data_IF_820302325764
#
_entry.id   IF_820302325764
#
_cell.length_a   1.000
_cell.length_b   1.000
_cell.length_c   1.000
_cell.angle_alpha   90.00
_cell.angle_beta   90.00
_cell.angle_gamma   90.00
#
_symmetry.space_group_name_H-M   'P 1'
#
loop_
_entity.id
_entity.type
_entity.pdbx_description
1 polymer ?
#
# COMPACT_ATOMS: atom_id res chain seq x y z
N UNK A 1 -20.76 8.31 5.39
CA UNK A 1 -20.08 7.06 4.28
C UNK A 1 -19.34 6.06 5.73
N UNK A 2 -20.10 5.15 5.84
CA UNK A 2 -19.11 3.74 6.76
C UNK A 2 -17.93 3.86 5.98
N UNK A 3 -16.64 4.22 6.60
CA UNK A 3 -15.34 3.84 6.24
C UNK A 3 -15.04 2.47 6.23
N UNK A 4 -16.06 1.56 5.77
CA UNK A 4 -15.96 -0.02 5.70
C UNK A 4 -15.20 -0.10 4.14
N UNK A 5 -14.75 -1.62 4.03
CA UNK A 5 -14.41 -2.04 2.71
C UNK A 5 -15.59 -2.32 2.07
N UNK A 6 -15.84 -2.19 1.11
CA UNK A 6 -17.87 -1.93 0.71
C UNK A 6 -17.68 -2.67 0.11
N UNK A 7 -16.77 -4.10 -0.46
CA UNK A 7 -16.77 -5.43 -1.17
C UNK A 7 -17.85 -6.15 0.19
N UNK A 8 -17.24 -5.55 1.26
CA UNK A 8 -17.65 -6.59 2.60
C UNK A 8 -18.86 -5.74 3.15
N UNK A 9 -19.28 -4.57 2.77
CA UNK A 9 -20.39 -3.77 3.22
C UNK A 9 -21.39 -4.38 2.36
N UNK A 10 -21.34 -4.56 0.81
CA UNK A 10 -22.10 -5.06 -0.27
C UNK A 10 -22.62 -6.41 0.21
N UNK A 11 -21.40 -7.52 0.75
CA UNK A 11 -22.33 -8.75 0.83
C UNK A 11 -22.63 -9.07 1.94
N UNK A 12 -22.20 -8.10 3.07
CA UNK A 12 -22.73 -8.34 4.45
C UNK A 12 -24.67 -7.67 4.38
N UNK A 13 -24.18 -6.28 3.61
CA UNK A 13 -25.83 -6.07 4.29
C UNK A 13 -26.37 -6.42 3.31
N UNK A 14 -26.48 -7.23 2.15
CA UNK A 14 -27.46 -7.76 1.39
C UNK A 14 -27.35 -9.38 1.83
N UNK A 15 -26.87 -9.73 2.61
CA UNK A 15 -27.00 -11.42 3.72
C UNK A 15 -26.44 -12.19 2.61
N UNK A 16 -25.13 -11.91 1.71
CA UNK A 16 -24.86 -12.77 0.76
C UNK A 16 -23.73 -13.83 1.56
N UNK A 17 -23.09 -13.07 2.36
CA UNK A 17 -21.81 -13.81 3.68
C UNK A 17 -23.10 -13.78 4.96
N UNK A 18 -22.48 -14.93 5.59
CA UNK A 18 -22.97 -14.46 7.26
C UNK A 18 -22.34 -15.74 7.03
N UNK A 19 -21.96 -15.88 8.94
CA UNK A 19 -21.41 -17.33 9.50
C UNK A 19 -21.70 -18.49 9.14
N UNK A 20 -22.60 -18.24 8.66
CA UNK A 20 -23.00 -20.25 8.43
C UNK A 20 -23.22 -20.07 6.51
N UNK A 21 -22.61 -19.54 5.79
CA UNK A 21 -22.68 -19.59 4.33
C UNK A 21 -21.39 -19.21 4.02
N UNK A 22 -20.22 -18.54 4.44
CA UNK A 22 -19.06 -17.80 3.98
C UNK A 22 -18.47 -18.64 3.19
N UNK A 23 -18.58 -19.67 3.77
CA UNK A 23 -17.48 -21.03 2.86
C UNK A 23 -18.27 -21.63 1.28
N UNK A 24 -19.66 -21.33 1.73
CA UNK A 24 -20.10 -22.09 0.59
C UNK A 24 -20.81 -21.03 -0.24
N UNK A 25 -21.11 -19.63 -0.05
CA UNK A 25 -21.55 -18.32 -1.07
C UNK A 25 -20.78 -18.41 -2.10
N UNK A 26 -20.98 -18.42 -3.09
CA UNK A 26 -20.13 -18.46 -4.32
C UNK A 26 -21.14 -17.05 -5.56
N UNK A 27 -19.89 -16.25 -6.28
CA UNK A 27 -20.44 -15.25 -6.15
C UNK A 27 -20.99 -15.31 -7.61
N UNK A 28 -22.24 -14.91 -8.14
CA UNK A 28 -23.16 -14.91 -8.93
C UNK A 28 -23.68 -13.44 -9.96
N UNK A 29 -23.70 -13.74 -11.41
CA UNK A 29 -23.89 -12.55 -12.18
C UNK A 29 -24.45 -10.92 -11.46
N UNK A 30 -25.36 -10.77 -10.96
CA UNK A 30 -25.62 -9.71 -9.95
C UNK A 30 -24.26 -9.27 -8.91
N UNK A 31 -23.96 -10.38 -8.17
CA UNK A 31 -23.01 -10.13 -7.08
C UNK A 31 -21.76 -9.47 -8.24
N UNK A 32 -21.76 -10.27 -8.93
CA UNK A 32 -20.13 -9.92 -9.70
C UNK A 32 -20.36 -8.44 -10.41
N UNK A 33 -21.35 -8.32 -10.51
CA UNK A 33 -21.54 -6.80 -11.44
C UNK A 33 -21.18 -5.46 -10.34
N UNK A 34 -21.87 -5.75 -9.43
CA UNK A 34 -22.05 -5.21 -8.25
C UNK A 34 -20.79 -4.95 -7.28
N UNK A 35 -20.12 -5.90 -7.25
CA UNK A 35 -18.62 -6.04 -6.56
C UNK A 35 -17.50 -5.51 -7.47
N UNK A 36 -17.08 -5.43 -9.11
CA UNK A 36 -16.99 -4.33 -9.70
C UNK A 36 -16.66 -2.93 -9.13
N UNK A 37 -17.94 -2.27 -8.59
CA UNK A 37 -17.97 -1.07 -8.26
C UNK A 37 -17.57 -0.38 -7.08
N UNK A 38 -17.75 -1.97 -5.98
CA UNK A 38 -17.04 -1.74 -4.70
C UNK A 38 -15.64 -2.18 -4.94
N UNK A 39 -15.33 -2.74 -5.65
CA UNK A 39 -13.47 -2.80 -6.19
C UNK A 39 -12.80 -1.96 -6.13
N UNK A 40 -14.01 -0.81 -6.96
CA UNK A 40 -12.91 0.77 -7.42
C UNK A 40 -13.42 1.63 -6.40
N UNK A 41 -14.13 1.44 -5.25
CA UNK A 41 -14.20 1.97 -4.27
C UNK A 41 -13.11 1.68 -3.02
N UNK A 42 -13.25 0.05 -2.99
CA UNK A 42 -11.72 -0.58 -2.27
C UNK A 42 -10.41 0.13 -2.52
N UNK A 43 -9.92 -0.21 -3.66
CA UNK A 43 -8.86 0.30 -4.27
C UNK A 43 -8.59 1.67 -3.72
N UNK A 44 -9.52 2.79 -4.43
CA UNK A 44 -9.62 4.05 -3.84
C UNK A 44 -9.22 4.25 -1.92
N UNK A 45 -10.09 3.44 -1.48
CA UNK A 45 -9.68 3.43 0.00
C UNK A 45 -8.11 3.09 0.37
N UNK A 46 -8.06 1.80 -0.01
CA UNK A 46 -6.74 1.50 0.08
C UNK A 46 -5.13 2.23 -0.34
N UNK A 47 -5.46 2.68 -1.39
CA UNK A 47 -4.61 3.82 -2.20
C UNK A 47 -4.51 4.98 -1.11
N UNK A 48 -5.59 5.55 -0.54
CA UNK A 48 -5.56 7.02 -0.22
C UNK A 48 -4.33 6.62 1.54
N UNK A 49 -5.29 4.94 1.94
CA UNK A 49 -4.05 4.46 3.22
C UNK A 49 -2.68 4.56 2.90
N UNK A 50 -2.22 4.33 1.70
CA UNK A 50 -0.93 4.20 0.79
C UNK A 50 -0.51 5.43 1.32
N UNK A 51 -0.88 6.06 0.80
CA UNK A 51 -0.66 7.74 0.42
C UNK A 51 -0.53 8.07 2.11
N UNK A 52 -1.26 8.14 2.66
CA UNK A 52 -1.63 8.48 4.15
C UNK A 52 -0.45 7.72 5.25
N UNK A 53 0.18 6.97 4.83
CA UNK A 53 1.30 6.05 5.49
C UNK A 53 2.30 6.86 5.11
N UNK A 54 2.86 6.69 3.59
CA UNK A 54 3.73 7.16 3.29
C UNK A 54 4.46 9.19 3.54
N UNK A 55 3.36 9.69 3.78
CA UNK A 55 3.26 10.86 3.50
C UNK A 55 4.17 11.04 5.12
N UNK A 56 3.14 10.53 5.79
CA UNK A 56 3.48 10.21 7.63
C UNK A 56 4.91 9.86 7.80
N UNK A 57 5.48 9.02 6.84
CA UNK A 57 6.84 8.40 6.78
C UNK A 57 7.96 9.26 6.52
N UNK A 58 7.55 9.64 5.36
CA UNK A 58 8.38 11.34 5.03
C UNK A 58 8.47 12.46 5.88
N UNK A 59 7.49 12.70 6.35
CA UNK A 59 7.19 13.37 7.52
C UNK A 59 8.41 13.09 8.85
N UNK A 60 8.44 11.65 9.16
CA UNK A 60 9.09 11.49 9.96
C UNK A 60 10.20 11.03 9.69
N UNK A 61 10.83 10.83 8.56
CA UNK A 61 12.10 10.98 7.80
C UNK A 61 12.74 12.97 8.13
N UNK A 62 12.06 13.47 8.04
CA UNK A 62 12.57 14.77 8.21
C UNK A 62 12.71 15.62 9.55
N UNK A 63 11.23 14.44 10.49
CA UNK A 63 12.02 14.87 11.87
C UNK A 63 12.43 13.87 12.98
N UNK A 64 13.94 13.13 12.05
CA UNK A 64 14.65 12.12 12.39
C UNK A 64 13.87 11.10 13.23
N UNK A 65 12.88 10.64 13.19
CA UNK A 65 11.74 9.61 13.56
C UNK A 65 11.75 8.42 12.58
N UNK A 66 12.76 8.02 12.55
CA UNK A 66 13.44 6.72 11.49
C UNK A 66 12.88 5.44 11.71
N UNK A 67 12.23 5.50 13.19
CA UNK A 67 11.73 4.00 13.46
C UNK A 67 10.58 3.95 13.30
N UNK A 68 9.56 5.23 13.60
CA UNK A 68 8.33 4.93 13.08
C UNK A 68 8.27 5.40 11.07
N UNK A 69 9.13 5.72 10.70
CA UNK A 69 9.12 6.15 9.11
C UNK A 69 9.19 4.56 8.53
N UNK A 70 10.15 3.68 9.24
CA UNK A 70 9.93 2.01 9.29
C UNK A 70 8.80 1.46 9.07
N UNK A 71 8.27 1.63 9.60
CA UNK A 71 6.87 0.95 10.19
C UNK A 71 6.07 1.75 9.32
N UNK A 72 6.00 3.35 9.27
CA UNK A 72 4.87 3.44 7.88
C UNK A 72 5.72 3.03 6.37
N UNK A 73 6.51 3.01 6.22
CA UNK A 73 6.86 2.56 5.19
C UNK A 73 6.37 1.16 4.50
N UNK A 74 6.69 0.34 5.46
CA UNK A 74 5.82 -0.76 5.48
C UNK A 74 4.07 -0.65 5.55
N UNK A 75 3.72 -0.03 6.34
CA UNK A 75 2.35 -0.11 5.66
C UNK A 75 1.66 0.62 4.42
N UNK A 76 2.61 1.39 4.08
CA UNK A 76 2.41 1.45 2.68
C UNK A 76 2.66 1.04 1.56
N UNK A 77 3.15 -0.33 1.86
CA UNK A 77 3.40 -1.46 1.22
C UNK A 77 2.71 -2.18 1.08
N UNK A 78 1.91 -2.43 2.60
CA UNK A 78 0.73 -3.47 2.52
C UNK A 78 -1.05 -3.06 2.53
N UNK A 79 -0.62 -1.38 2.41
CA UNK A 79 -1.96 -0.91 1.72
C UNK A 79 -1.95 -1.03 0.15
N UNK A 80 -0.54 -0.33 -0.23
CA UNK A 80 -0.53 -0.50 -1.69
C UNK A 80 -0.88 -1.88 -2.53
N UNK A 81 -0.20 -2.97 -2.16
CA UNK A 81 -0.63 -4.14 -2.39
C UNK A 81 -2.20 -4.53 -2.65
N UNK A 82 -2.48 -4.14 -1.49
CA UNK A 82 -3.80 -4.33 -1.76
C UNK A 82 -5.21 -3.48 -2.60
N UNK A 83 -4.55 -2.31 -2.83
CA UNK A 83 -5.21 -1.40 -3.96
C UNK A 83 -4.65 -2.34 -5.14
N UNK A 84 -3.41 -2.61 -5.42
CA UNK A 84 -3.25 -3.56 -6.54
C UNK A 84 -3.60 -4.58 -6.75
N UNK A 85 -4.11 -5.29 -5.50
CA UNK A 85 -5.21 -6.79 -5.43
C UNK A 85 -6.74 -6.40 -5.81
N UNK A 86 -6.85 -5.45 -5.33
CA UNK A 86 -8.52 -4.99 -5.57
C UNK A 86 -8.88 -4.34 -7.07
N UNK A 87 -7.55 -3.58 -7.66
CA UNK A 87 -7.81 -3.23 -8.80
C UNK A 87 -7.94 -4.28 -9.75
N UNK A 88 -6.93 -5.44 -9.55
CA UNK A 88 -7.13 -6.77 -10.16
C UNK A 88 -7.93 -7.83 -9.95
N UNK A 89 -9.24 -7.17 -9.22
CA UNK A 89 -10.51 -7.72 -8.72
C UNK A 89 -10.61 -8.84 -7.62
N UNK A 90 -9.74 -8.89 -6.90
CA UNK A 90 -9.29 -9.76 -5.85
C UNK A 90 -10.07 -8.59 -4.85
N UNK A 91 -11.20 -9.27 -4.28
CA UNK A 91 -11.93 -8.92 -3.07
C UNK A 91 -11.25 -9.64 -1.57
N UNK A 92 -11.10 -8.31 -0.51
CA UNK A 92 -10.28 -8.60 0.45
C UNK A 92 -11.05 -8.27 1.65
N UNK A 93 -11.61 -8.94 2.66
CA UNK A 93 -12.25 -8.09 3.80
C UNK A 93 -11.76 -9.23 5.00
N UNK A 94 -12.25 -9.08 5.80
CA UNK A 94 -12.43 -9.75 7.12
C UNK A 94 -13.80 -9.80 7.40
N UNK A 95 -13.92 -11.02 8.15
CA UNK A 95 -15.35 -11.57 8.44
C UNK A 95 -14.61 -12.41 9.54
N UNK A 96 -15.17 -12.45 11.08
CA UNK A 96 -15.19 -12.21 12.70
C UNK A 96 -13.76 -12.87 12.29
N UNK A 97 -12.52 -11.39 12.62
CA UNK A 97 -11.52 -11.67 12.74
C UNK A 97 -10.68 -12.03 11.74
N UNK A 98 -10.84 -13.12 10.98
CA UNK A 98 -10.57 -14.14 9.71
C UNK A 98 -10.17 -13.19 8.54
N UNK A 99 -9.04 -12.57 7.98
CA UNK A 99 -8.82 -12.64 6.78
C UNK A 99 -9.31 -13.26 5.54
N UNK A 100 -10.03 -13.11 4.63
CA UNK A 100 -10.65 -13.76 3.36
C UNK A 100 -9.82 -13.03 1.85
N UNK A 101 -9.93 -13.80 0.72
CA UNK A 101 -9.68 -13.44 -0.09
C UNK A 101 -10.86 -14.14 -1.60
N UNK A 102 -11.13 -13.83 -2.60
CA UNK A 102 -11.22 -14.74 -3.85
C UNK A 102 -11.39 -13.66 -4.78
N UNK A 103 -11.27 -13.96 -6.19
CA UNK A 103 -11.36 -13.11 -7.66
C UNK A 103 -13.24 -13.00 -7.75
N UNK A 104 -13.40 -11.52 -8.14
CA UNK A 104 -14.54 -11.18 -8.78
C UNK A 104 -14.69 -12.02 -9.86
N UNK A 105 -14.94 -13.25 -10.13
CA UNK A 105 -15.43 -14.00 -10.97
C UNK A 105 -17.04 -15.01 -10.63
N UNK A 106 -17.61 -14.71 -11.70
CA UNK A 106 -18.83 -15.51 -11.28
C UNK A 106 -18.41 -17.29 -10.59
N UNK A 107 -19.13 -17.86 -9.95
CA UNK A 107 -18.67 -19.05 -9.57
C UNK A 107 -17.78 -18.81 -8.39
N UNK A 108 -16.73 -17.88 -8.24
CA UNK A 108 -15.62 -18.11 -7.20
C UNK A 108 -16.50 -18.06 -5.78
N UNK A 109 -15.77 -18.74 -4.84
CA UNK A 109 -15.58 -18.52 -3.41
C UNK A 109 -14.82 -17.80 -2.86
N UNK A 110 -14.73 -17.38 -1.77
CA UNK A 110 -13.76 -16.97 -0.65
C UNK A 110 -13.05 -17.60 0.36
N UNK A 111 -12.15 -17.37 0.17
CA UNK A 111 -11.22 -18.72 0.86
C UNK A 111 -10.72 -17.54 1.91
N UNK A 112 -10.50 -18.25 2.93
CA UNK A 112 -9.49 -17.65 4.47
C UNK A 112 -7.93 -17.68 3.94
N UNK A 113 -7.51 -16.52 3.90
CA UNK A 113 -5.82 -16.44 4.07
C UNK A 113 -5.17 -17.12 5.15
N UNK A 114 -4.13 -17.82 5.51
CA UNK A 114 -3.34 -17.97 6.52
C UNK A 114 -2.47 -17.12 6.69
N UNK A 115 -1.71 -17.26 7.95
CA UNK A 115 -0.79 -16.24 8.68
C UNK A 115 -1.27 -14.67 9.21
N UNK A 116 -0.62 -13.70 9.88
CA UNK A 116 -1.09 -11.98 9.82
C UNK A 116 -1.41 -11.86 8.65
N UNK A 117 -2.53 -10.50 9.05
CA UNK A 117 -2.92 -9.51 8.24
C UNK A 117 -1.85 -9.46 6.50
N UNK A 118 -0.83 -9.04 7.00
CA UNK A 118 0.19 -8.61 6.19
C UNK A 118 1.13 -9.71 5.42
N UNK A 119 1.37 -10.79 5.72
CA UNK A 119 1.96 -11.52 5.87
C UNK A 119 0.95 -12.76 4.67
N UNK A 120 -0.58 -12.40 4.80
CA UNK A 120 -1.12 -12.86 4.02
C UNK A 120 -1.86 -12.01 2.86
N UNK A 121 -1.47 -11.20 2.66
CA UNK A 121 -1.65 -9.95 1.81
C UNK A 121 -0.50 -10.30 1.00
N UNK A 122 0.83 -10.16 1.27
CA UNK A 122 2.30 -10.40 0.61
C UNK A 122 2.61 -11.49 0.10
N UNK A 123 1.88 -12.46 0.94
CA UNK A 123 1.49 -14.08 -0.03
C UNK A 123 0.59 -14.74 -1.12
N UNK A 124 -0.48 -13.90 -1.03
CA UNK A 124 -1.47 -13.42 -2.19
C UNK A 124 -0.90 -12.97 -3.31
N UNK A 125 -0.53 -11.74 -3.23
CA UNK A 125 0.51 -10.92 -4.11
C UNK A 125 1.15 -11.60 -4.83
N UNK A 126 1.93 -12.09 -3.98
CA UNK A 126 3.11 -13.13 -4.59
C UNK A 126 3.03 -14.16 -5.40
N UNK A 127 1.91 -14.91 -4.86
CA UNK A 127 1.09 -16.37 -5.41
C UNK A 127 0.56 -15.77 -6.58
N UNK A 128 0.08 -14.54 -7.02
CA UNK A 128 -1.32 -14.01 -7.65
C UNK A 128 -0.37 -13.22 -9.23
N UNK A 129 0.89 -12.97 -8.82
CA UNK A 129 1.26 -11.86 -9.64
C UNK A 129 3.55 -12.80 -9.53
N UNK A 130 3.59 -13.75 -9.57
CA UNK A 130 4.78 -14.57 -9.46
C UNK A 130 5.70 -13.08 -10.11
N UNK A 131 5.62 -12.59 -11.05
CA UNK A 131 6.14 -12.47 -12.24
C UNK A 131 6.95 -10.59 -11.90
N UNK A 132 5.99 -10.09 -11.46
CA UNK A 132 6.40 -8.88 -10.66
C UNK A 132 7.37 -8.31 -10.50
N UNK A 133 8.10 -7.33 -10.23
CA UNK A 133 9.20 -6.74 -10.50
C UNK A 133 9.50 -6.75 -8.72
N UNK A 134 8.31 -6.36 -7.97
CA UNK A 134 8.78 -6.53 -6.34
C UNK A 134 8.07 -7.88 -5.98
N UNK A 135 8.49 -8.85 -6.89
CA UNK A 135 8.55 -10.09 -6.61
C UNK A 135 9.65 -11.03 -7.13
N UNK A 136 9.93 -10.92 -8.00
CA UNK A 136 10.95 -11.62 -8.58
C UNK A 136 12.08 -11.01 -7.57
N UNK A 137 12.92 -10.04 -7.56
CA UNK A 137 13.86 -9.28 -7.12
C UNK A 137 13.81 -9.54 -5.72
N UNK A 138 15.44 -9.57 -5.60
CA UNK A 138 15.69 -9.95 -3.82
C UNK A 138 16.45 -8.34 -3.94
N UNK A 139 16.31 -7.85 -2.32
CA UNK A 139 17.40 -7.07 -1.48
C UNK A 139 17.90 -7.43 -0.66
N UNK A 140 19.11 -7.58 -0.34
CA UNK A 140 20.43 -8.00 0.57
C UNK A 140 20.05 -9.47 0.20
N UNK A 141 20.36 -9.82 -0.77
CA UNK A 141 20.06 -11.34 -0.82
C UNK A 141 18.89 -12.14 -0.04
N UNK A 142 17.31 -11.77 0.52
CA UNK A 142 16.47 -11.85 0.92
C UNK A 142 15.46 -11.18 0.02
N UNK A 143 14.35 -12.51 -0.41
CA UNK A 143 13.10 -11.79 -0.71
C UNK A 143 12.49 -10.58 -0.33
N UNK A 144 12.17 -9.69 -1.43
CA UNK A 144 12.10 -8.02 -0.98
C UNK A 144 10.79 -7.99 0.05
N UNK A 145 9.64 -8.62 -0.03
CA UNK A 145 8.47 -8.71 0.88
C UNK A 145 9.17 -8.95 2.30
N UNK A 146 10.26 -10.59 2.52
CA UNK A 146 10.60 -10.84 3.58
C UNK A 146 11.86 -9.94 4.37
N UNK A 147 12.65 -9.15 3.65
CA UNK A 147 13.24 -8.08 3.60
C UNK A 147 12.58 -6.75 4.25
N UNK A 148 11.69 -6.61 4.14
CA UNK A 148 10.51 -5.15 4.43
C UNK A 148 9.68 -5.81 5.70
N UNK A 149 9.72 -7.35 5.97
CA UNK A 149 8.94 -7.67 7.30
C UNK A 149 9.71 -7.54 8.13
N UNK A 150 11.25 -8.05 8.42
CA UNK A 150 12.27 -8.35 9.25
C UNK A 150 13.10 -7.10 9.36
N UNK A 151 12.75 -6.02 8.37
CA UNK A 151 13.41 -4.71 9.27
C UNK A 151 12.11 -3.99 10.06
N UNK A 152 11.07 -4.17 9.83
CA UNK A 152 9.79 -3.35 10.19
C UNK A 152 9.64 -4.62 11.51
N UNK A 153 9.81 -5.25 11.79
CA UNK A 153 9.92 -6.22 13.16
C UNK A 153 11.07 -5.77 13.96
N UNK A 154 12.30 -5.85 13.41
CA UNK A 154 13.60 -5.55 13.92
C UNK A 154 13.13 -3.98 14.90
N UNK A 155 13.02 -3.14 13.71
CA UNK A 155 12.73 -1.77 14.59
C UNK A 155 11.91 -1.88 15.70
N UNK A 156 10.45 -2.56 15.55
CA UNK A 156 9.44 -2.06 16.10
C UNK A 156 9.00 -3.15 17.31
N UNK A 157 10.07 -4.49 17.34
CA UNK A 157 9.98 -5.67 18.29
C UNK A 157 11.48 -6.09 18.90
N UNK A 158 12.18 -5.48 18.23
CA UNK A 158 13.55 -6.23 18.72
C UNK A 158 14.30 -5.27 19.06
N UNK A 159 14.61 -3.51 18.98
CA UNK A 159 15.21 -2.50 19.34
C UNK A 159 14.19 -2.25 20.63
N UNK A 160 14.98 -1.99 21.38
CA UNK A 160 14.61 -1.54 22.63
C UNK A 160 15.70 -1.11 23.73
N UNK A 161 15.32 0.72 24.22
CA UNK A 161 14.73 1.32 23.34
C UNK A 161 15.02 2.11 21.77
N UNK A 162 13.55 1.77 20.78
CA UNK A 162 13.97 2.81 19.63
C UNK A 162 15.25 3.71 19.49
N UNK A 163 15.50 3.57 18.66
CA UNK A 163 17.34 4.66 18.07
C UNK A 163 17.09 5.81 18.18
N UNK A 164 15.66 6.51 17.61
CA UNK A 164 15.39 7.94 17.31
C UNK A 164 15.99 8.51 18.41
N UNK A 165 16.67 9.53 17.90
CA UNK A 165 16.97 10.20 16.43
C UNK A 165 18.13 9.88 16.05
N UNK A 166 19.16 8.39 16.31
CA UNK A 166 20.11 8.31 15.48
C UNK A 166 19.46 7.51 14.08
N UNK A 167 20.05 8.31 13.09
CA UNK A 167 20.14 7.59 11.62
C UNK A 167 20.23 6.02 11.62
N UNK A 168 19.06 5.46 11.62
CA UNK A 168 19.23 4.04 10.86
C UNK A 168 19.97 3.83 9.35
N UNK A 169 20.90 2.48 9.09
CA UNK A 169 21.09 2.33 7.81
C UNK A 169 20.36 2.07 6.78
N UNK A 170 19.14 1.97 6.72
CA UNK A 170 18.26 1.97 5.83
C UNK A 170 17.84 3.38 5.00
N UNK A 171 18.71 4.74 5.79
CA UNK A 171 18.13 5.76 5.37
C UNK A 171 19.35 6.92 5.24
N UNK A 172 20.75 6.01 5.38
CA UNK A 172 22.27 6.78 5.41
C UNK A 172 21.97 7.84 3.78
N UNK A 173 21.63 7.06 2.62
CA UNK A 173 21.89 8.22 1.91
C UNK A 173 20.44 8.89 1.46
N UNK A 174 19.11 8.09 1.27
CA UNK A 174 18.15 9.05 1.34
C UNK A 174 17.99 10.44 1.96
N UNK A 175 18.43 10.06 3.42
CA UNK A 175 18.53 11.41 4.42
C UNK A 175 19.47 12.51 4.12
N UNK A 176 20.51 12.23 3.26
CA UNK A 176 21.34 13.35 3.08
C UNK A 176 20.59 14.86 2.45
N UNK A 177 19.85 14.11 1.19
CA UNK A 177 18.71 15.39 0.48
C UNK A 177 17.73 14.57 0.47
N UNK A 178 16.96 14.47 1.21
CA UNK A 178 15.66 13.58 1.05
C UNK A 178 14.56 14.15 0.10
N UNK A 179 14.46 15.32 -0.32
CA UNK A 179 13.56 15.99 -1.53
C UNK A 179 14.49 15.45 -2.61
N UNK A 180 15.58 15.68 -3.13
CA UNK A 180 16.47 15.05 -4.37
C UNK A 180 16.19 13.45 -4.39
N UNK A 181 16.50 12.74 -3.43
CA UNK A 181 16.43 11.34 -3.82
C UNK A 181 14.84 11.24 -3.77
N UNK A 182 13.97 11.46 -3.17
CA UNK A 182 12.33 11.27 -3.46
C UNK A 182 12.40 11.82 -5.19
N UNK A 183 13.06 12.56 -5.22
CA UNK A 183 12.70 13.16 -7.02
C UNK A 183 13.37 12.02 -7.94
N UNK A 184 14.72 11.93 -8.01
CA UNK A 184 15.04 10.73 -8.26
C UNK A 184 14.46 9.39 -8.14
N UNK A 185 13.99 9.03 -7.15
CA UNK A 185 13.10 7.63 -6.98
C UNK A 185 12.13 8.28 -8.07
N UNK A 186 11.01 8.93 -8.03
CA UNK A 186 9.88 9.26 -8.98
C UNK A 186 10.49 9.10 -10.37
N UNK A 187 11.23 9.86 -10.55
CA UNK A 187 11.76 9.57 -11.83
C UNK A 187 12.54 7.90 -11.94
N UNK A 188 13.12 7.48 -11.60
CA UNK A 188 13.72 6.11 -11.30
C UNK A 188 12.84 4.50 -11.98
N UNK A 189 11.28 4.76 -12.26
CA UNK A 189 10.32 4.27 -12.99
C UNK A 189 10.73 3.06 -13.83
N UNK A 190 11.19 3.61 -14.92
CA UNK A 190 11.75 2.23 -15.62
C UNK A 190 13.10 1.49 -15.67
N UNK A 191 13.89 2.23 -14.94
CA UNK A 191 15.02 1.58 -14.54
C UNK A 191 15.14 0.97 -13.40
N UNK A 192 14.21 1.32 -12.37
CA UNK A 192 14.53 0.88 -11.02
C UNK A 192 16.03 0.08 -10.27
N UNK A 193 17.32 1.52 -10.70
CA UNK A 193 18.43 1.49 -9.97
C UNK A 193 18.31 1.52 -8.91
N UNK A 194 17.76 2.22 -7.89
CA UNK A 194 17.62 2.59 -6.57
C UNK A 194 16.64 1.22 -5.80
N UNK A 195 15.52 0.90 -6.25
CA UNK A 195 14.60 0.35 -6.00
C UNK A 195 14.69 -0.88 -4.89
N UNK A 196 15.81 -2.25 -5.35
CA UNK A 196 16.20 -3.18 -5.12
C UNK A 196 17.78 -2.80 -4.60
N UNK A 197 18.44 -1.64 -4.33
CA UNK A 197 19.26 -0.93 -3.67
C UNK A 197 19.55 -1.48 -2.76
N UNK A 198 20.29 -1.74 -1.55
CA UNK A 198 20.10 -2.25 -0.06
C UNK A 198 20.36 -0.41 0.59
N UNK A 199 20.87 0.35 0.08
CA UNK A 199 21.22 1.80 0.20
C UNK A 199 20.13 3.14 0.57
N UNK A 200 18.87 2.27 -0.56
CA UNK A 200 18.21 2.97 -1.08
C UNK A 200 17.36 2.67 -1.16
N UNK A 201 16.38 0.83 -1.19
CA UNK A 201 15.34 0.42 -1.36
C UNK A 201 14.42 0.23 -0.04
N UNK A 202 14.56 1.08 1.05
CA UNK A 202 13.79 1.01 2.16
C UNK A 202 12.42 2.18 1.84
N UNK A 203 13.29 3.05 1.15
CA UNK A 203 12.19 4.35 0.40
C UNK A 203 12.15 4.09 -1.03
N UNK A 204 12.83 3.80 -1.71
CA UNK A 204 13.04 3.94 -3.24
C UNK A 204 11.69 2.61 -3.47
N UNK A 205 11.83 1.38 -3.40
CA UNK A 205 10.82 0.22 -3.13
C UNK A 205 9.45 0.76 -3.33
N UNK A 206 9.26 1.46 -1.65
CA UNK A 206 7.90 2.05 -1.35
C UNK A 206 7.43 3.09 -2.18
N UNK A 207 8.63 3.20 -2.64
CA UNK A 207 8.16 5.27 -3.60
C UNK A 207 7.61 4.30 -4.87
N UNK A 208 8.60 3.33 -5.70
CA UNK A 208 8.00 2.89 -6.90
C UNK A 208 6.88 2.51 -6.85
N UNK A 209 6.32 1.53 -5.69
CA UNK A 209 5.10 1.02 -6.00
C UNK A 209 4.07 1.93 -5.78
N UNK A 210 3.74 2.66 -5.30
CA UNK A 210 3.26 4.21 -5.29
C UNK A 210 3.04 4.54 -6.29
N UNK A 211 4.37 4.88 -7.04
CA UNK A 211 4.35 5.38 -8.21
C UNK A 211 3.34 4.50 -9.36
N UNK A 212 3.90 3.68 -9.26
CA UNK A 212 2.78 2.35 -10.16
C UNK A 212 1.39 2.45 -10.00
N UNK A 213 0.53 2.69 -9.06
CA UNK A 213 -0.36 3.20 -8.58
C UNK A 213 -1.02 4.66 -8.96
N UNK A 214 -0.20 5.69 -8.92
CA UNK A 214 -0.41 6.70 -9.71
C UNK A 214 -0.73 7.12 -10.82
N UNK A 215 0.33 6.27 -12.10
CA UNK A 215 0.41 6.16 -13.00
C UNK A 215 -0.42 5.29 -13.44
N UNK A 216 -1.23 4.28 -13.37
CA UNK A 216 -2.45 3.82 -13.01
C UNK A 216 -3.73 4.39 -13.12
N UNK A 217 -3.80 5.29 -12.09
CA UNK A 217 -5.32 6.49 -11.99
C UNK A 217 -4.71 7.24 -13.07
N UNK A 218 -3.39 8.11 -13.01
CA UNK A 218 -3.26 8.71 -14.36
C UNK A 218 -3.63 8.31 -16.26
N UNK A 219 -3.15 6.79 -16.27
CA UNK A 219 -4.14 6.00 -17.50
C UNK A 219 -5.26 5.61 -17.73
N UNK A 220 -5.97 5.83 -16.41
CA UNK A 220 -7.51 4.93 -16.53
C UNK A 220 -8.04 6.47 -16.44
N UNK A 221 -7.78 7.71 -16.26
CA UNK A 221 -8.01 9.44 -15.89
C UNK A 221 -8.94 9.15 -14.60
N UNK A 222 -8.58 8.21 -13.77
CA UNK A 222 -9.33 8.22 -12.20
C UNK A 222 -9.50 9.06 -11.44
N UNK A 223 -9.89 9.51 -10.57
CA UNK A 223 -9.65 10.55 -9.18
C UNK A 223 -9.99 9.63 -8.44
N UNK A 224 -9.38 9.79 -7.53
CA UNK A 224 -9.80 8.99 -5.95
C UNK A 224 -10.90 9.44 -5.27
N UNK A 225 -12.08 8.66 -5.07
CA UNK A 225 -12.69 9.26 -4.62
C UNK A 225 -12.95 9.85 -3.10
N UNK A 226 -11.95 9.24 -2.48
CA UNK A 226 -12.06 9.47 -0.85
C UNK A 226 -10.35 10.95 -0.33
N UNK A 227 -9.85 11.35 -1.25
CA UNK A 227 -8.66 12.19 -1.52
C UNK A 227 -9.99 13.45 -1.67
N UNK A 228 -10.45 14.06 -0.55
CA UNK A 228 -10.69 15.04 -0.29
C UNK A 228 -9.84 16.23 0.16
N UNK A 229 -10.54 17.44 0.43
CA UNK A 229 -9.85 18.89 0.36
C UNK A 229 -9.10 18.90 1.61
N UNK A 230 -9.63 17.89 2.82
CA UNK A 230 -9.21 17.86 3.94
C UNK A 230 -8.24 16.83 4.00
N UNK A 231 -7.85 15.83 3.49
CA UNK A 231 -7.15 14.66 3.58
C UNK A 231 -5.94 14.92 2.60
N UNK A 232 -6.20 15.78 1.62
CA UNK A 232 -5.19 16.63 0.64
C UNK A 232 -4.30 17.53 1.11
N UNK A 233 -5.06 18.50 2.09
CA UNK A 233 -4.43 19.94 3.23
C UNK A 233 -3.25 18.73 4.10
N UNK A 234 -3.93 17.26 4.59
CA UNK A 234 -3.16 17.21 5.41
C UNK A 234 -1.70 16.06 4.77
N UNK A 235 -1.99 15.79 3.35
CA UNK A 235 -0.82 14.90 3.42
C UNK A 235 0.04 15.48 2.30
N UNK A 236 -0.20 16.93 2.13
CA UNK A 236 0.55 18.26 1.62
C UNK A 236 1.63 18.43 2.47
N UNK A 237 0.81 19.18 3.80
CA UNK A 237 1.70 19.27 5.26
C UNK A 237 2.79 18.37 5.45
N UNK A 238 2.17 16.78 5.12
CA UNK A 238 3.32 15.75 5.73
C UNK A 238 4.30 15.54 4.44
N UNK A 239 4.43 16.20 3.03
CA UNK A 239 5.08 16.39 2.34
C UNK A 239 6.09 17.80 1.90
N UNK A 240 5.55 18.33 3.05
CA UNK A 240 6.48 19.92 2.93
C UNK A 240 8.06 20.08 3.79
N UNK A 241 9.04 20.25 3.32
CA UNK A 241 10.11 20.52 3.97
C UNK A 241 10.65 21.62 4.72
N UNK A 242 11.97 22.16 5.16
CA UNK A 242 12.25 23.48 5.11
C UNK A 242 11.92 24.40 3.83
N UNK A 243 12.23 24.10 2.54
CA UNK A 243 12.16 24.51 1.55
C UNK A 243 10.62 24.84 0.71
N UNK A 244 9.77 24.27 1.85
CA UNK A 244 8.32 24.59 1.48
C UNK A 244 7.87 22.83 0.32
N UNK A 245 7.02 22.61 0.40
CA UNK A 245 6.33 21.26 -0.08
C UNK A 245 7.28 20.81 -1.47
N UNK A 246 7.28 19.08 -1.46
CA UNK A 246 8.24 19.03 -2.64
C UNK A 246 6.92 18.10 -3.29
N UNK A 247 7.67 19.41 -4.61
CA UNK A 247 6.95 19.68 -6.17
C UNK A 247 6.47 18.36 -6.67
N UNK A 248 7.42 17.72 -6.42
CA UNK A 248 6.79 16.21 -7.53
C UNK A 248 5.90 15.31 -7.04
N UNK A 249 5.80 15.58 -5.64
CA UNK A 249 4.59 14.62 -5.15
C UNK A 249 3.45 15.37 -4.90
N UNK A 250 3.64 16.99 -4.58
CA UNK A 250 2.09 17.09 -4.72
C UNK A 250 1.52 17.26 -6.26
N UNK A 251 2.62 17.50 -7.01
CA UNK A 251 2.10 17.18 -8.64
C UNK A 251 1.03 15.68 -8.36
N UNK A 252 1.78 14.75 -8.23
CA UNK A 252 0.89 13.34 -8.37
C UNK A 252 -0.12 13.81 -7.50
N UNK A 253 -0.13 13.99 -6.59
CA UNK A 253 -1.91 14.18 -5.78
C UNK A 253 -2.75 15.15 -6.57
N UNK A 254 -2.19 15.87 -7.22
CA UNK A 254 -3.15 17.03 -7.73
C UNK A 254 -3.63 16.20 -9.37
N UNK A 255 -2.90 14.98 -9.25
CA UNK A 255 -3.35 14.00 -10.60
C UNK A 255 -4.88 13.05 -10.36
N UNK A 256 -4.18 12.74 -8.99
CA UNK A 256 -5.75 12.18 -8.58
C UNK A 256 -6.65 12.93 -7.76
N UNK A 257 -6.50 14.17 -7.36
CA UNK A 257 -7.36 14.30 -6.53
C UNK A 257 -8.68 14.73 -7.37
N UNK A 258 -9.70 14.48 -6.35
CA UNK A 258 -11.30 15.06 -7.05
C UNK A 258 -12.01 16.03 -7.63
#
# INVERSE_FOLDING_TARGET
MSNTIQSYNYLTSNNRITNSNIDSYTINTVDYTNLCDCLKSDMDGFFLNAILSYSSAIDGLMKKSFSWATIKLYYTLFYSLKAELSRNGFIIFYHNGKLFSGLNQVGEQFKPLKGTSHEAIFKLFSTKFPQNKFVINDIDNSKSFEWFKENREHVNYRINPMSDPQVSSLYLKPISNLRVWISNYIQDTNTNIYTFDNEHAYLAFTTQIIEDLFTEYSNINRKNLYLNECNFKYIKTNFTDKSGPISVLIHRLNQIKK
#
